data_IF_811696685969
#
_entry.id   IF_811696685969
#
_cell.length_a   1.000
_cell.length_b   1.000
_cell.length_c   1.000
_cell.angle_alpha   90.00
_cell.angle_beta   90.00
_cell.angle_gamma   90.00
#
_symmetry.space_group_name_H-M   'P 1'
#
loop_
_entity.id
_entity.type
_entity.pdbx_description
1 polymer ?
#
# COMPACT_ATOMS: atom_id res chain seq x y z
N UNK A 1 -46.06 32.87 14.61
CA UNK A 1 -45.70 31.65 14.48
C UNK A 1 -44.62 31.77 13.13
N UNK A 2 -43.41 31.82 13.51
CA UNK A 2 -42.31 31.57 12.56
C UNK A 2 -42.19 30.03 12.40
N UNK A 3 -42.40 29.49 12.06
CA UNK A 3 -41.23 28.41 11.76
C UNK A 3 -40.63 28.16 10.46
N UNK A 4 -39.04 28.97 10.54
CA UNK A 4 -38.35 28.58 9.79
C UNK A 4 -37.73 27.38 9.62
N UNK A 5 -37.84 26.82 8.27
CA UNK A 5 -37.12 26.32 7.11
C UNK A 5 -35.84 25.80 7.87
N UNK A 6 -35.36 25.27 8.89
CA UNK A 6 -33.84 25.32 8.71
C UNK A 6 -33.37 24.00 7.90
N UNK A 7 -33.89 23.17 7.87
CA UNK A 7 -33.48 22.39 6.64
C UNK A 7 -33.29 23.38 5.12
N UNK A 8 -33.70 24.45 4.98
CA UNK A 8 -33.78 25.23 3.45
C UNK A 8 -32.30 26.18 4.07
N UNK A 9 -31.90 26.20 5.06
CA UNK A 9 -30.13 26.59 5.24
C UNK A 9 -28.93 26.23 4.97
N UNK A 10 -29.02 24.60 5.11
CA UNK A 10 -28.20 23.50 5.26
C UNK A 10 -27.90 23.10 4.00
N UNK A 11 -27.12 24.76 3.22
CA UNK A 11 -26.76 24.06 1.67
C UNK A 11 -25.31 23.44 2.00
N UNK A 12 -24.73 23.18 2.83
CA UNK A 12 -23.21 22.43 2.71
C UNK A 12 -23.56 20.93 3.25
N UNK A 13 -24.98 20.56 2.83
CA UNK A 13 -25.39 19.29 3.46
C UNK A 13 -25.39 18.53 1.98
N UNK A 14 -24.18 18.05 1.36
CA UNK A 14 -24.60 17.24 -0.09
C UNK A 14 -25.46 15.69 0.21
N UNK A 15 -26.83 15.90 0.17
CA UNK A 15 -27.64 14.28 0.54
C UNK A 15 -26.53 12.73 -0.44
N UNK A 16 -25.89 13.47 -1.44
CA UNK A 16 -25.26 12.38 -2.35
C UNK A 16 -24.21 12.05 -2.02
N UNK A 17 -23.36 12.96 -1.17
CA UNK A 17 -22.01 12.29 -0.41
C UNK A 17 -21.85 11.68 0.82
N UNK A 18 -21.43 10.54 1.19
CA UNK A 18 -21.94 9.49 2.26
C UNK A 18 -20.81 10.60 3.42
N UNK A 19 -21.76 10.57 4.52
CA UNK A 19 -20.95 11.80 5.96
C UNK A 19 -20.17 10.76 6.50
N UNK A 20 -20.26 9.31 6.01
CA UNK A 20 -19.33 8.86 7.43
C UNK A 20 -18.85 7.77 6.36
N UNK A 21 -17.50 7.40 6.52
CA UNK A 21 -17.19 6.06 5.50
C UNK A 21 -16.70 5.09 6.43
N UNK A 22 -16.26 4.05 5.80
CA UNK A 22 -16.81 2.71 6.55
C UNK A 22 -15.68 1.96 6.23
N UNK A 23 -14.95 0.84 6.87
CA UNK A 23 -13.42 0.13 6.43
C UNK A 23 -13.93 -0.63 5.57
N UNK A 24 -15.38 -1.36 5.53
CA UNK A 24 -15.84 -2.09 4.22
C UNK A 24 -15.55 -1.10 2.90
N UNK A 25 -15.62 0.39 2.91
CA UNK A 25 -15.86 0.55 1.80
C UNK A 25 -14.20 1.22 1.36
N UNK A 26 -13.68 1.32 2.43
CA UNK A 26 -12.10 1.49 2.43
C UNK A 26 -11.36 0.61 2.03
N UNK A 27 -11.28 -0.84 2.48
CA UNK A 27 -10.49 -1.51 2.22
C UNK A 27 -10.44 -2.06 0.95
N UNK A 28 -11.64 -1.98 0.04
CA UNK A 28 -11.26 -2.64 -1.22
C UNK A 28 -10.62 -1.86 -2.18
N UNK A 29 -10.59 -0.12 -1.67
CA UNK A 29 -10.03 0.87 -2.13
C UNK A 29 -8.69 0.77 -1.85
N UNK A 30 -7.74 0.50 -0.74
CA UNK A 30 -6.64 0.51 -0.63
C UNK A 30 -6.11 -0.89 -0.90
N UNK A 31 -6.89 -2.05 -0.89
CA UNK A 31 -6.21 -3.37 -1.99
C UNK A 31 -5.86 -3.01 -3.10
N UNK A 32 -7.05 -2.23 -4.31
CA UNK A 32 -7.15 -1.80 -5.27
C UNK A 32 -5.88 -1.12 -5.74
N UNK A 33 -5.21 -0.36 -4.72
CA UNK A 33 -4.30 0.89 -5.26
C UNK A 33 -3.27 0.14 -4.69
N UNK A 34 -2.65 -0.95 -3.55
CA UNK A 34 -2.03 -1.95 -3.17
C UNK A 34 -1.33 -2.12 -5.01
N UNK A 35 -2.32 -3.01 -5.94
CA UNK A 35 -2.10 -3.65 -7.00
C UNK A 35 -1.59 -2.64 -8.13
N UNK A 36 -2.15 -1.29 -7.86
CA UNK A 36 -1.79 -0.52 -8.87
C UNK A 36 -0.25 0.24 -8.70
N UNK A 37 -0.02 0.77 -7.30
CA UNK A 37 1.56 0.36 -6.75
C UNK A 37 2.26 -0.18 -7.48
N UNK A 38 2.33 -1.43 -6.85
CA UNK A 38 3.00 -2.73 -7.93
C UNK A 38 3.07 -2.86 -8.90
N UNK A 39 2.06 -2.32 -9.96
CA UNK A 39 1.63 -1.97 -11.62
C UNK A 39 2.99 -1.13 -11.88
N UNK A 40 2.90 -0.08 -11.30
CA UNK A 40 3.20 1.79 -11.61
C UNK A 40 4.78 1.23 -10.99
N UNK A 41 5.42 1.05 -10.15
CA UNK A 41 6.75 0.48 -10.21
C UNK A 41 7.57 -0.93 -11.22
N UNK A 42 6.42 -1.55 -11.88
CA UNK A 42 7.02 -2.61 -12.26
C UNK A 42 7.24 -1.68 -13.88
N UNK A 43 6.24 -1.13 -14.23
CA UNK A 43 6.16 -0.31 -15.68
C UNK A 43 7.32 0.31 -15.68
N UNK A 44 7.63 1.30 -14.38
CA UNK A 44 8.51 2.35 -14.84
C UNK A 44 10.20 1.67 -14.45
N UNK A 45 10.46 0.50 -14.05
CA UNK A 45 11.57 -0.50 -13.46
C UNK A 45 11.92 -1.05 -15.39
N UNK A 46 10.54 -1.75 -15.81
CA UNK A 46 11.06 -2.35 -17.35
C UNK A 46 11.11 -1.49 -18.34
N UNK A 47 11.03 -0.09 -18.09
CA UNK A 47 11.14 1.19 -18.90
C UNK A 47 12.82 1.54 -18.89
N UNK A 48 12.51 1.87 -17.58
CA UNK A 48 14.37 2.38 -16.48
C UNK A 48 15.40 1.14 -17.35
N UNK A 49 15.08 0.07 -17.09
CA UNK A 49 16.65 -1.05 -17.90
C UNK A 49 16.20 -1.23 -19.14
N UNK A 50 15.32 -0.83 -19.92
CA UNK A 50 14.74 -0.99 -21.41
C UNK A 50 14.72 -2.27 -21.74
N UNK A 51 14.02 -3.28 -20.67
CA UNK A 51 13.64 -4.15 -20.93
C UNK A 51 12.21 -4.60 -21.91
N UNK A 52 11.75 -3.02 -22.25
CA UNK A 52 10.48 -2.95 -22.64
C UNK A 52 10.66 -1.65 -23.20
N UNK A 53 9.78 -1.51 -24.73
CA UNK A 53 10.06 0.12 -25.23
C UNK A 53 8.85 -0.20 -26.14
N UNK A 54 8.19 1.18 -26.56
CA UNK A 54 7.04 1.76 -27.08
C UNK A 54 7.78 1.26 -28.55
N UNK A 55 6.66 0.73 -29.38
CA UNK A 55 6.79 0.91 -31.05
C UNK A 55 6.35 2.00 -31.69
N UNK A 56 7.38 3.11 -31.75
CA UNK A 56 7.07 4.17 -32.58
C UNK A 56 6.79 5.27 -31.84
N UNK A 57 7.06 6.63 -32.29
CA UNK A 57 6.21 7.64 -32.03
C UNK A 57 4.68 7.45 -31.75
N UNK A 58 4.34 7.40 -30.65
CA UNK A 58 2.84 6.99 -30.64
C UNK A 58 2.74 8.69 -30.38
N UNK A 59 1.70 9.55 -31.61
CA UNK A 59 1.51 10.93 -30.67
C UNK A 59 0.23 11.16 -29.91
N UNK A 60 -0.20 9.77 -29.35
CA UNK A 60 -1.33 9.88 -27.92
C UNK A 60 -0.83 9.41 -26.74
N UNK A 61 0.15 8.72 -26.79
CA UNK A 61 1.02 8.08 -25.44
C UNK A 61 1.77 8.66 -24.79
N UNK A 62 1.66 8.86 -23.69
CA UNK A 62 1.89 9.08 -22.50
C UNK A 62 2.65 8.25 -21.77
N UNK A 63 3.78 7.69 -22.48
CA UNK A 63 4.89 6.57 -21.40
C UNK A 63 6.03 8.03 -21.88
N UNK A 64 6.80 8.41 -20.77
CA UNK A 64 7.81 9.24 -21.11
C UNK A 64 9.15 8.26 -21.29
N UNK A 65 8.39 7.22 -20.54
CA UNK A 65 9.81 6.89 -20.16
C UNK A 65 10.64 5.99 -21.47
N UNK A 66 9.45 5.76 -22.42
CA UNK A 66 9.28 5.17 -23.51
C UNK A 66 10.65 5.48 -24.62
N UNK A 67 10.91 6.78 -24.61
CA UNK A 67 11.62 7.84 -25.40
C UNK A 67 13.09 8.73 -25.12
N UNK A 68 13.28 7.81 -23.91
CA UNK A 68 14.69 8.32 -23.40
C UNK A 68 14.49 8.57 -22.17
N UNK A 69 15.67 8.77 -21.08
CA UNK A 69 15.57 9.17 -19.87
C UNK A 69 14.85 10.03 -19.47
N UNK A 70 13.94 10.08 -19.45
CA UNK A 70 12.72 11.66 -19.39
C UNK A 70 12.38 11.31 -18.03
N UNK A 71 12.76 11.92 -16.92
CA UNK A 71 12.44 11.66 -15.30
C UNK A 71 11.10 12.53 -15.52
N UNK A 72 9.92 12.75 -15.25
CA UNK A 72 8.64 13.76 -14.95
C UNK A 72 8.96 14.37 -13.67
N UNK A 73 8.26 15.42 -12.95
CA UNK A 73 8.53 16.02 -11.65
C UNK A 73 8.21 14.91 -10.78
N UNK A 74 8.57 14.55 -9.10
CA UNK A 74 8.49 13.69 -8.33
C UNK A 74 6.86 14.18 -7.88
N UNK A 75 6.35 15.29 -7.68
CA UNK A 75 5.20 15.29 -7.34
C UNK A 75 3.64 14.77 -8.86
N UNK A 76 4.79 14.49 -10.03
CA UNK A 76 3.27 13.53 -11.34
C UNK A 76 4.13 12.66 -11.12
N UNK A 77 4.77 12.01 -10.64
CA UNK A 77 5.25 10.40 -11.16
C UNK A 77 4.05 9.60 -10.60
N UNK A 78 3.14 8.79 -11.20
CA UNK A 78 2.32 7.65 -10.83
C UNK A 78 2.69 7.20 -9.47
N UNK A 79 3.87 6.78 -9.25
CA UNK A 79 4.61 5.93 -7.96
C UNK A 79 3.92 6.74 -6.88
N UNK A 80 4.55 7.92 -6.65
CA UNK A 80 4.63 9.07 -5.78
C UNK A 80 3.19 9.38 -5.78
N UNK A 81 2.16 9.44 -6.39
CA UNK A 81 0.96 10.26 -5.96
C UNK A 81 -0.12 8.79 -5.63
N UNK A 82 0.58 8.07 -5.78
CA UNK A 82 -0.10 6.31 -5.43
C UNK A 82 0.03 6.45 -3.99
N UNK A 83 1.51 6.12 -3.72
CA UNK A 83 1.77 6.39 -2.12
C UNK A 83 1.14 7.02 -1.34
N UNK A 84 1.21 8.79 -1.65
CA UNK A 84 0.48 9.55 -0.60
C UNK A 84 -0.85 9.47 -0.97
N UNK A 85 -1.64 9.58 -2.16
CA UNK A 85 -2.68 10.09 -1.77
C UNK A 85 -3.79 9.02 -2.23
N UNK A 86 -3.63 8.21 -3.60
CA UNK A 86 -4.42 7.20 -3.82
C UNK A 86 -4.50 6.14 -2.50
N UNK A 87 -3.49 5.75 -2.35
CA UNK A 87 -3.46 5.20 -0.97
C UNK A 87 -2.99 5.17 -0.02
N UNK A 88 -1.86 5.71 0.26
CA UNK A 88 -1.93 6.47 1.68
C UNK A 88 -3.04 7.09 2.83
N UNK A 89 -3.66 8.21 2.08
CA UNK A 89 -4.60 9.20 2.48
C UNK A 89 -5.85 7.77 2.87
N UNK A 90 -6.18 6.85 1.52
CA UNK A 90 -7.49 6.28 2.47
C UNK A 90 -7.03 5.05 3.17
N UNK A 91 -5.84 4.62 3.40
CA UNK A 91 -5.01 3.70 4.54
C UNK A 91 -5.20 4.64 5.99
N UNK A 92 -4.66 5.86 5.49
CA UNK A 92 -4.73 6.97 6.65
C UNK A 92 -6.16 6.82 7.47
N UNK A 93 -7.11 7.32 6.51
CA UNK A 93 -8.66 7.28 6.95
C UNK A 93 -8.93 6.03 7.82
N UNK A 94 -8.66 4.52 6.69
CA UNK A 94 -9.06 3.70 6.80
C UNK A 94 -8.76 2.89 8.47
N UNK A 95 -7.35 3.09 8.83
CA UNK A 95 -6.84 3.56 9.82
C UNK A 95 -7.14 3.94 11.18
N UNK A 96 -7.47 5.33 11.28
CA UNK A 96 -8.55 6.04 11.85
C UNK A 96 -9.88 5.09 12.51
N UNK A 97 -10.67 4.83 11.11
CA UNK A 97 -12.09 4.33 11.54
C UNK A 97 -12.09 2.93 12.77
N UNK A 98 -10.61 1.75 11.73
CA UNK A 98 -10.60 0.66 12.44
C UNK A 98 -10.27 1.02 13.96
N UNK A 99 -9.48 2.04 14.25
CA UNK A 99 -8.61 2.04 15.43
C UNK A 99 -9.82 2.20 16.58
N UNK A 100 -10.98 3.46 16.48
CA UNK A 100 -12.24 3.77 17.08
C UNK A 100 -13.17 2.54 16.75
N UNK A 101 -12.82 1.45 16.06
CA UNK A 101 -14.11 0.51 16.07
C UNK A 101 -13.78 -0.50 16.62
N UNK A 102 -12.21 -0.66 16.80
CA UNK A 102 -11.67 -1.89 17.08
C UNK A 102 -11.86 -2.84 15.95
N UNK A 103 -11.16 -2.91 15.12
CA UNK A 103 -11.30 -3.22 13.81
C UNK A 103 -9.67 -3.79 13.47
N UNK A 104 -9.12 -4.44 14.31
CA UNK A 104 -7.57 -4.89 14.31
C UNK A 104 -7.11 -5.21 12.91
N UNK A 105 -8.21 -6.71 12.59
CA UNK A 105 -7.72 -6.93 11.01
C UNK A 105 -7.50 -6.40 10.12
N UNK A 106 -8.25 -5.11 9.89
CA UNK A 106 -7.94 -4.10 8.83
C UNK A 106 -7.21 -3.41 9.10
N UNK A 107 -6.69 -3.18 10.44
CA UNK A 107 -5.62 -2.30 11.00
C UNK A 107 -3.96 -3.32 10.35
N UNK A 108 -4.20 -4.61 10.95
CA UNK A 108 -2.86 -4.77 10.18
C UNK A 108 -2.96 -5.32 8.48
N UNK A 109 -3.69 -5.61 7.95
CA UNK A 109 -3.81 -5.50 6.31
C UNK A 109 -3.29 -4.02 6.21
N UNK A 110 -4.01 -3.13 6.71
CA UNK A 110 -3.62 -1.65 5.95
C UNK A 110 -2.11 -1.30 6.29
N UNK A 111 -1.58 -1.41 7.74
CA UNK A 111 -0.28 -1.24 7.91
C UNK A 111 0.67 -2.28 7.33
N UNK A 112 0.52 -3.22 6.66
CA UNK A 112 1.42 -4.27 6.30
C UNK A 112 1.41 -3.51 4.54
N UNK A 113 0.17 -3.44 3.97
CA UNK A 113 0.27 -2.54 2.34
C UNK A 113 1.18 -1.07 2.67
N UNK A 114 0.86 -0.11 3.69
CA UNK A 114 1.35 0.88 3.78
C UNK A 114 3.14 0.04 3.86
N UNK A 115 3.69 -0.48 4.79
CA UNK A 115 5.04 -1.22 4.73
C UNK A 115 5.55 -1.19 3.21
N UNK A 116 4.93 -2.14 2.31
CA UNK A 116 4.73 -2.25 1.34
C UNK A 116 5.51 -1.34 0.36
N UNK A 117 4.40 -0.71 0.21
CA UNK A 117 4.06 0.55 -0.18
C UNK A 117 5.49 1.70 0.01
N UNK A 118 5.76 1.98 1.16
CA UNK A 118 6.29 2.77 1.63
C UNK A 118 8.14 2.15 1.39
N UNK A 119 8.36 0.82 1.51
CA UNK A 119 9.40 0.45 0.60
C UNK A 119 9.95 0.89 -0.63
N UNK A 120 8.57 0.20 -0.99
CA UNK A 120 8.59 0.56 -3.10
C UNK A 120 9.04 2.20 -3.36
N UNK A 121 8.34 2.85 -2.82
CA UNK A 121 8.90 4.11 -2.83
C UNK A 121 9.81 4.62 -2.14
N UNK A 122 10.59 4.46 -1.11
CA UNK A 122 11.83 4.82 -0.65
C UNK A 122 12.91 4.25 -1.51
N UNK A 123 12.60 3.05 -2.11
CA UNK A 123 13.61 1.91 -3.04
C UNK A 123 14.23 3.21 -4.29
N UNK A 124 12.81 3.73 -4.89
CA UNK A 124 12.85 4.53 -5.96
C UNK A 124 13.18 5.57 -5.79
N UNK A 125 12.67 6.80 -4.89
CA UNK A 125 12.78 8.14 -5.01
C UNK A 125 13.87 8.34 -3.79
N UNK A 126 14.65 7.73 -2.61
CA UNK A 126 15.28 7.52 -2.07
C UNK A 126 14.45 9.05 -0.45
N UNK A 127 15.30 9.86 -0.47
CA UNK A 127 14.78 10.79 0.74
C UNK A 127 13.20 10.39 0.85
N UNK A 128 12.12 10.43 1.52
CA UNK A 128 10.43 10.81 1.31
C UNK A 128 9.98 11.55 2.70
N UNK A 129 9.02 12.23 2.38
CA UNK A 129 8.15 12.52 4.07
C UNK A 129 7.52 11.02 4.50
N UNK A 130 7.68 10.98 5.73
CA UNK A 130 6.96 9.68 6.37
C UNK A 130 6.84 10.55 7.69
N UNK A 131 7.24 11.02 8.61
CA UNK A 131 6.79 11.27 10.29
C UNK A 131 5.96 12.40 10.28
N UNK A 132 5.83 13.60 9.28
CA UNK A 132 4.79 14.35 9.04
C UNK A 132 3.94 14.56 8.20
N UNK A 133 3.98 13.47 7.40
CA UNK A 133 3.01 13.08 6.90
C UNK A 133 1.63 12.76 7.44
N UNK A 134 -0.01 13.37 6.41
CA UNK A 134 -1.01 13.99 6.56
C UNK A 134 -1.18 14.58 8.17
N UNK A 135 -0.07 14.99 8.92
CA UNK A 135 0.32 15.73 10.15
C UNK A 135 0.00 17.45 10.06
N UNK A 136 1.35 17.63 8.66
CA UNK A 136 1.66 18.79 8.41
C UNK A 136 1.13 19.25 6.91
N UNK A 137 0.93 20.32 6.40
CA UNK A 137 0.64 21.44 4.99
C UNK A 137 1.49 21.03 4.42
N UNK A 138 3.00 21.09 4.96
CA UNK A 138 4.49 20.87 4.60
C UNK A 138 5.18 20.39 5.17
N UNK A 139 5.14 18.64 5.66
CA UNK A 139 6.22 17.98 5.88
C UNK A 139 7.51 17.67 5.65
N UNK A 140 8.24 17.25 6.57
CA UNK A 140 9.70 17.73 6.39
C UNK A 140 10.18 16.07 5.12
N UNK A 141 11.47 16.26 4.42
CA UNK A 141 11.67 14.72 3.77
C UNK A 141 12.53 14.05 5.25
N UNK A 142 12.11 12.95 5.24
CA UNK A 142 13.30 11.84 6.34
C UNK A 142 14.35 11.49 5.62
N UNK A 143 15.29 10.85 5.62
CA UNK A 143 16.12 10.57 4.81
C UNK A 143 15.67 9.27 4.85
N UNK A 144 16.55 8.00 3.70
CA UNK A 144 16.35 7.23 3.29
C UNK A 144 16.80 5.97 4.80
N UNK A 145 17.61 6.47 5.06
CA UNK A 145 17.87 5.46 6.22
C UNK A 145 16.81 5.59 7.29
N UNK A 146 16.19 6.74 7.43
CA UNK A 146 15.33 7.29 8.77
C UNK A 146 14.00 6.06 8.38
N UNK A 147 13.64 6.27 7.18
CA UNK A 147 12.66 5.69 6.46
C UNK A 147 12.85 3.86 6.75
N UNK A 148 13.84 3.48 6.50
CA UNK A 148 14.14 1.89 6.55
C UNK A 148 14.61 1.19 8.22
N UNK A 149 14.43 2.51 9.07
CA UNK A 149 14.71 2.36 10.54
C UNK A 149 13.32 2.16 10.77
N UNK A 150 12.17 2.95 10.82
CA UNK A 150 11.01 2.90 10.72
C UNK A 150 10.09 1.64 10.20
N UNK A 151 10.77 1.47 8.70
CA UNK A 151 10.22 -0.21 8.31
C UNK A 151 10.81 -1.06 9.12
N UNK A 152 11.67 -1.35 9.81
CA UNK A 152 12.29 -2.70 10.77
C UNK A 152 11.29 -2.44 11.77
N UNK A 153 11.29 -1.29 12.59
CA UNK A 153 10.26 -1.00 13.57
C UNK A 153 8.80 -1.58 13.32
N UNK A 154 8.57 -0.93 12.28
CA UNK A 154 6.39 -1.70 11.80
C UNK A 154 6.44 -2.99 11.42
N UNK A 155 7.52 -3.45 10.79
CA UNK A 155 6.99 -4.71 10.79
C UNK A 155 7.81 -5.97 11.79
N UNK A 156 8.51 -5.17 12.88
CA UNK A 156 8.62 -5.90 14.23
C UNK A 156 7.12 -5.95 14.72
N UNK A 157 6.66 -4.77 14.69
CA UNK A 157 5.69 -4.62 15.63
C UNK A 157 4.36 -5.40 15.18
N UNK A 158 4.40 -5.07 13.77
CA UNK A 158 3.15 -6.17 13.14
C UNK A 158 3.34 -7.26 12.76
N UNK A 159 4.37 -8.05 13.12
CA UNK A 159 4.75 -9.75 13.51
C UNK A 159 4.33 -10.59 14.66
N UNK A 160 4.41 -8.76 15.87
CA UNK A 160 4.40 -9.42 17.21
C UNK A 160 2.63 -8.99 17.44
N UNK A 161 1.91 -8.51 16.38
CA UNK A 161 0.58 -8.40 16.48
C UNK A 161 -0.05 -9.41 15.61
N UNK A 162 0.35 -9.84 14.55
CA UNK A 162 -0.10 -10.76 14.34
C UNK A 162 -0.44 -12.27 15.17
N UNK A 163 0.76 -12.17 15.76
CA UNK A 163 0.61 -13.16 16.80
C UNK A 163 -0.16 -13.10 18.15
N UNK A 164 -0.61 -12.31 18.36
CA UNK A 164 -1.37 -11.44 19.31
C UNK A 164 -2.85 -11.91 19.24
N UNK A 165 -3.34 -12.41 20.10
CA UNK A 165 -5.35 -12.84 19.89
C UNK A 165 -5.79 -11.95 20.29
N UNK A 166 -5.63 -10.79 21.12
CA UNK A 166 -5.98 -9.66 21.22
C UNK A 166 -6.51 -8.92 20.08
N UNK A 167 -5.41 -8.43 19.03
CA UNK A 167 -5.56 -8.65 17.92
C UNK A 167 -6.23 -9.15 16.67
N UNK A 168 -5.93 -10.83 16.20
CA UNK A 168 -6.74 -11.17 15.42
C UNK A 168 -7.79 -12.23 15.70
N UNK A 169 -7.95 -12.15 17.02
CA UNK A 169 -9.56 -13.06 17.56
C UNK A 169 -10.42 -11.73 18.51
N UNK A 170 -9.91 -10.70 18.15
CA UNK A 170 -11.75 -9.64 18.76
C UNK A 170 -12.51 -9.74 17.87
N UNK A 171 -13.58 -9.93 18.89
CA UNK A 171 -15.13 -9.49 18.70
C UNK A 171 -14.85 -8.67 17.60
N UNK A 172 -14.70 -7.56 18.17
CA UNK A 172 -14.75 -6.36 17.10
C UNK A 172 -14.42 -6.46 15.81
N UNK A 173 -13.47 -7.30 15.64
CA UNK A 173 -13.19 -7.59 14.07
C UNK A 173 -14.16 -8.04 13.17
N UNK A 174 -14.12 -7.06 11.49
CA UNK A 174 -14.96 -7.68 10.68
C UNK A 174 -14.55 -8.73 9.67
N UNK A 175 -15.83 -9.21 9.76
CA UNK A 175 -15.63 -10.52 8.64
C UNK A 175 -15.53 -9.93 7.56
N UNK A 176 -13.90 -9.83 7.01
CA UNK A 176 -13.56 -9.68 5.56
C UNK A 176 -13.44 -10.54 4.47
N UNK A 177 -14.66 -9.91 3.41
CA UNK A 177 -14.55 -10.55 2.27
C UNK A 177 -13.62 -10.58 1.51
N UNK A 178 -13.78 -11.33 0.58
CA UNK A 178 -12.92 -11.84 -0.94
C UNK A 178 -13.31 -10.08 -1.66
N UNK A 179 -14.59 -9.58 -1.74
CA UNK A 179 -14.80 -8.27 -2.38
C UNK A 179 -14.39 -7.01 -1.49
N UNK A 180 -14.13 -7.13 -0.46
CA UNK A 180 -13.25 -6.09 0.65
C UNK A 180 -11.93 -6.51 0.27
N UNK A 181 -11.11 -7.35 0.37
CA UNK A 181 -9.86 -7.54 0.36
C UNK A 181 -9.79 -9.09 -0.91
N UNK A 182 -9.48 -8.63 -2.07
CA UNK A 182 -9.53 -9.18 -3.41
C UNK A 182 -8.08 -9.61 -3.29
N UNK A 183 -6.71 -9.60 -2.21
CA UNK A 183 -5.89 -10.12 -2.49
C UNK A 183 -5.83 -11.50 -1.54
N UNK A 184 -5.91 -11.46 -0.55
CA UNK A 184 -6.33 -12.88 0.60
C UNK A 184 -7.09 -13.06 1.40
N UNK A 185 -8.56 -12.30 0.82
CA UNK A 185 -9.93 -12.53 1.30
C UNK A 185 -10.05 -12.25 3.04
N UNK A 186 -9.11 -11.69 3.37
CA UNK A 186 -9.05 -10.98 4.77
C UNK A 186 -8.12 -12.50 6.01
N UNK A 187 -7.51 -13.16 4.88
CA UNK A 187 -6.83 -14.46 5.53
C UNK A 187 -5.48 -13.73 6.43
N UNK A 188 -5.75 -12.88 7.76
CA UNK A 188 -4.49 -13.27 8.35
C UNK A 188 -2.89 -13.66 8.38
N UNK A 189 -3.27 -15.44 8.32
CA UNK A 189 -2.30 -16.04 8.24
C UNK A 189 -1.17 -16.04 7.24
N UNK A 190 -2.18 -15.14 5.58
CA UNK A 190 -1.34 -15.40 4.48
C UNK A 190 -1.14 -13.74 4.59
N UNK A 191 -1.28 -13.03 5.14
CA UNK A 191 -0.91 -11.48 5.97
C UNK A 191 0.17 -11.62 6.03
N UNK A 192 0.34 -12.38 7.34
CA UNK A 192 1.63 -12.51 8.29
C UNK A 192 2.50 -12.74 7.04
N UNK A 193 2.66 -14.05 6.58
CA UNK A 193 3.46 -15.06 5.71
C UNK A 193 3.98 -13.72 4.89
N UNK A 194 2.92 -12.80 4.00
CA UNK A 194 3.49 -11.87 3.32
C UNK A 194 4.49 -10.74 4.33
N UNK A 195 3.92 -10.59 5.36
CA UNK A 195 4.76 -9.50 6.09
C UNK A 195 6.01 -9.96 6.74
N UNK A 196 6.05 -11.24 6.71
CA UNK A 196 7.54 -12.14 7.28
C UNK A 196 8.05 -11.78 5.59
N UNK A 197 8.00 -12.10 4.45
CA UNK A 197 8.63 -11.79 3.46
C UNK A 197 8.87 -10.28 3.03
N UNK A 198 8.06 -9.57 3.46
CA UNK A 198 8.77 -8.13 3.43
C UNK A 198 9.67 -7.77 4.25
N UNK A 199 9.88 -8.49 5.97
CA UNK A 199 11.12 -8.54 6.36
C UNK A 199 12.11 -9.17 5.77
N UNK A 200 12.17 -9.76 5.68
CA UNK A 200 13.20 -10.98 4.51
C UNK A 200 13.94 -9.74 3.81
N UNK A 201 13.07 -9.28 2.58
CA UNK A 201 13.15 -8.32 1.72
C UNK A 201 14.30 -7.01 2.46
N UNK A 202 13.84 -6.44 3.23
CA UNK A 202 14.11 -5.28 3.92
C UNK A 202 15.62 -5.55 4.45
N UNK A 203 15.92 -6.66 4.97
CA UNK A 203 17.05 -7.10 5.36
C UNK A 203 17.88 -7.11 4.16
N UNK A 204 17.52 -8.16 3.07
CA UNK A 204 18.21 -8.21 1.70
C UNK A 204 19.03 -6.76 1.09
N UNK A 205 17.89 -5.28 1.11
CA UNK A 205 18.38 -4.14 0.82
C UNK A 205 19.20 -3.68 1.97
N UNK A 206 19.02 -3.88 3.07
CA UNK A 206 20.10 -3.32 4.07
C UNK A 206 21.66 -3.31 3.96
N UNK A 207 21.71 -4.85 3.29
CA UNK A 207 22.82 -5.03 4.08
C UNK A 207 23.64 -4.47 1.74
N UNK A 208 24.69 -4.22 2.27
CA UNK A 208 25.49 -3.68 1.17
C UNK A 208 26.33 -5.44 0.95
N UNK A 209 27.04 -6.05 1.92
CA UNK A 209 27.91 -6.93 1.76
C UNK A 209 27.57 -8.32 2.47
N UNK A 210 26.19 -8.72 2.07
CA UNK A 210 25.81 -9.95 2.64
C UNK A 210 26.42 -11.06 2.87
N UNK A 211 27.45 -11.09 1.78
CA UNK A 211 28.52 -12.04 2.17
C UNK A 211 29.73 -12.48 2.94
N UNK A 212 29.75 -11.47 3.80
CA UNK A 212 30.23 -10.91 5.12
C UNK A 212 30.03 -11.41 6.24
N UNK A 213 28.10 -11.55 6.53
CA UNK A 213 27.44 -11.46 7.06
C UNK A 213 26.69 -12.85 7.38
N UNK A 214 27.40 -14.04 7.46
CA UNK A 214 26.34 -15.07 7.50
C UNK A 214 25.34 -15.38 8.56
N UNK A 215 25.39 -14.63 9.78
CA UNK A 215 24.05 -14.53 10.42
C UNK A 215 23.22 -14.39 10.16
N UNK A 216 23.17 -12.71 9.72
CA UNK A 216 22.23 -12.26 8.64
C UNK A 216 21.58 -13.10 7.32
N UNK A 217 22.55 -13.37 6.91
CA UNK A 217 22.20 -14.49 5.73
C UNK A 217 21.01 -15.76 6.44
N UNK A 218 21.55 -16.47 7.48
CA UNK A 218 20.80 -16.92 8.38
C UNK A 218 19.44 -16.82 9.15
N UNK A 219 19.41 -15.59 9.01
CA UNK A 219 18.50 -15.01 9.70
C UNK A 219 17.09 -14.82 8.57
N UNK A 220 17.73 -14.23 7.56
CA UNK A 220 17.13 -14.32 6.06
C UNK A 220 16.45 -15.11 5.61
N UNK A 221 17.02 -16.54 5.84
CA UNK A 221 16.72 -17.55 5.15
C UNK A 221 15.69 -18.08 6.09
N UNK A 222 15.61 -18.04 7.67
CA UNK A 222 14.80 -18.39 8.29
C UNK A 222 13.64 -18.13 7.83
N UNK A 223 13.49 -16.05 7.89
CA UNK A 223 12.30 -15.46 7.98
C UNK A 223 11.32 -16.37 6.47
N UNK A 224 12.60 -16.31 5.15
CA UNK A 224 11.86 -16.80 3.79
C UNK A 224 11.18 -18.00 4.24
N UNK A 225 11.49 -18.82 4.78
CA UNK A 225 11.15 -20.48 5.38
C UNK A 225 10.30 -20.63 5.52
N UNK A 226 9.88 -19.56 7.04
CA UNK A 226 8.80 -19.43 7.87
C UNK A 226 7.60 -18.60 7.02
N UNK A 227 7.90 -17.84 5.80
CA UNK A 227 6.53 -17.08 5.02
C UNK A 227 6.47 -18.24 4.17
N UNK A 228 6.99 -18.90 3.85
CA UNK A 228 6.98 -20.12 2.87
C UNK A 228 5.82 -21.17 3.87
N UNK A 229 5.60 -21.35 4.93
CA UNK A 229 5.13 -22.65 5.28
C UNK A 229 3.34 -22.03 5.14
N UNK A 230 3.11 -20.85 4.59
CA UNK A 230 1.99 -20.19 4.90
C UNK A 230 1.53 -19.85 3.32
N UNK A 231 2.93 -19.97 2.77
CA UNK A 231 3.29 -18.50 1.69
C UNK A 231 1.70 -18.77 0.81
N UNK A 232 0.99 -17.34 0.23
CA UNK A 232 0.29 -17.62 -0.63
C UNK A 232 0.65 -16.72 -1.65
N UNK A 233 0.83 -16.75 -3.23
CA UNK A 233 0.84 -15.68 -4.09
C UNK A 233 -0.28 -14.56 -3.66
N UNK A 234 0.69 -13.38 -3.54
CA UNK A 234 -0.55 -12.19 -3.65
C UNK A 234 -0.85 -11.91 -4.88
N UNK A 235 -1.86 -12.35 -5.25
CA UNK A 235 -2.66 -12.06 -6.16
C UNK A 235 -3.67 -11.12 -6.54
N UNK A 236 -3.58 -10.28 -6.84
CA UNK A 236 -5.11 -8.96 -6.67
C UNK A 236 -6.01 -9.28 -7.67
N UNK A 237 -6.74 -10.17 -7.79
CA UNK A 237 -8.20 -10.47 -8.91
C UNK A 237 -9.01 -9.22 -9.11
N UNK A 238 -8.86 -8.69 -10.67
CA UNK A 238 -9.46 -7.66 -11.08
C UNK A 238 -10.99 -7.79 -11.49
N UNK A 239 -11.93 -7.29 -11.26
CA UNK A 239 -13.19 -7.75 -11.10
C UNK A 239 -13.40 -7.90 -12.63
N UNK A 240 -12.66 -6.98 -13.47
CA UNK A 240 -13.18 -6.57 -15.32
C UNK A 240 -14.28 -5.99 -15.15
N UNK A 241 -14.56 -5.77 -16.53
CA UNK A 241 -16.63 -5.37 -17.19
C UNK A 241 -16.36 -3.56 -17.44
N UNK A 242 -15.51 -2.76 -16.46
CA UNK A 242 -15.44 -1.82 -16.56
C UNK A 242 -13.59 -1.56 -17.04
N UNK A 243 -13.36 -0.20 -18.15
CA UNK A 243 -11.65 -0.22 -17.91
C UNK A 243 -11.14 0.00 -17.06
N UNK A 244 -11.60 0.67 -15.65
CA UNK A 244 -11.33 1.11 -14.56
C UNK A 244 -10.92 -0.16 -13.76
N UNK A 245 -11.89 -1.20 -13.98
CA UNK A 245 -11.84 -2.65 -13.21
C UNK A 245 -10.86 -3.55 -14.08
N UNK A 246 -10.42 -3.09 -15.08
CA UNK A 246 -9.64 -4.45 -15.72
C UNK A 246 -8.10 -4.29 -15.22
N UNK A 247 -7.17 -5.30 -15.11
CA UNK A 247 -5.49 -5.63 -14.87
C UNK A 247 -5.20 -4.50 -16.16
N UNK A 248 -3.99 -3.66 -15.46
CA UNK A 248 -3.65 -2.74 -16.31
C UNK A 248 -2.29 -3.01 -17.03
N UNK A 249 -1.98 -4.09 -16.91
CA UNK A 249 -1.15 -4.93 -18.41
C UNK A 249 -2.46 -5.53 -19.39
N UNK A 250 -3.15 -5.18 -19.44
CA UNK A 250 -4.49 -5.16 -20.33
C UNK A 250 -5.18 -6.95 -20.37
N UNK A 251 -6.18 -7.18 -20.86
CA UNK A 251 -6.15 -8.77 -21.12
C UNK A 251 -5.34 -9.32 -22.32
N UNK A 252 -5.04 -9.90 -21.88
CA UNK A 252 -3.79 -10.61 -22.41
C UNK A 252 -4.65 -11.75 -23.41
#
# INVERSE_FOLDING_TARGET
>A
FFTSCEDFLDVNYTKDSPITTSVDQVLPVATFYASQICYDHAEYGVYMCQALTTMGKSSTGSYPYSQGWEFLGVNRHPMWRRHFYDLGANIQKMNEIATEKGNYNALLIGRTIMLMSTMMTTDAFGDMPRSQVYQSSSPKYDTQKEVYDWMFQEVDELLELYQDPAWTKATSNLIISEKMDRIFAGDLSKWEAFCKGLKARLWLRKLPNWENNPAVCQEIINLANDALANWTEPRYNYPGGVTESNCPWGPL
#
